data_IF_506525872106
#
_entry.id   IF_506525872106
#
_cell.length_a   1.000
_cell.length_b   1.000
_cell.length_c   1.000
_cell.angle_alpha   90.00
_cell.angle_beta   90.00
_cell.angle_gamma   90.00
#
_symmetry.space_group_name_H-M   'P 1'
#
loop_
_entity.id
_entity.type
_entity.pdbx_description
1 polymer ?
#
# COMPACT_ATOMS: atom_id res chain seq x y z
N UNK A 1 35.56 -27.12 44.03
CA UNK A 1 35.46 -25.98 43.83
C UNK A 1 35.44 -25.77 42.13
N UNK A 2 36.24 -25.60 41.32
CA UNK A 2 36.61 -25.24 40.51
C UNK A 2 35.12 -25.70 39.28
N UNK A 3 35.18 -27.04 39.06
CA UNK A 3 33.63 -27.83 38.58
C UNK A 3 32.11 -26.92 38.99
N UNK A 4 31.89 -27.41 39.86
CA UNK A 4 30.68 -26.39 40.54
C UNK A 4 30.81 -24.75 39.73
N UNK A 5 31.80 -24.05 40.20
CA UNK A 5 31.77 -22.89 39.82
C UNK A 5 31.45 -22.77 38.06
N UNK A 6 31.99 -23.42 37.22
CA UNK A 6 31.74 -23.81 35.68
C UNK A 6 30.59 -23.89 35.67
N UNK A 7 29.78 -25.06 36.38
CA UNK A 7 28.14 -25.79 36.10
C UNK A 7 27.62 -24.43 36.46
N UNK A 8 27.69 -23.81 37.30
CA UNK A 8 27.01 -22.39 38.03
C UNK A 8 26.87 -21.28 36.74
N UNK A 9 28.40 -21.11 35.84
CA UNK A 9 28.09 -20.16 35.05
C UNK A 9 27.63 -20.71 33.24
N UNK A 10 27.73 -22.08 33.37
CA UNK A 10 26.57 -22.39 32.25
C UNK A 10 24.78 -21.81 32.29
N UNK A 11 24.58 -23.42 33.55
CA UNK A 11 23.66 -22.59 34.12
C UNK A 11 23.01 -21.09 33.82
N UNK A 12 23.57 -20.48 34.53
CA UNK A 12 22.75 -18.53 34.15
C UNK A 12 22.78 -18.41 32.65
N UNK A 13 24.16 -19.15 31.74
CA UNK A 13 24.16 -18.32 30.40
C UNK A 13 22.96 -19.24 29.62
N UNK A 14 22.56 -20.48 30.10
CA UNK A 14 21.27 -21.12 29.72
C UNK A 14 20.36 -20.58 29.71
N UNK A 15 20.19 -20.19 31.22
CA UNK A 15 18.94 -19.18 31.30
C UNK A 15 18.31 -18.20 31.20
N UNK A 16 19.93 -17.00 30.43
CA UNK A 16 19.65 -16.03 30.03
C UNK A 16 19.33 -16.32 28.69
N UNK A 17 19.84 -17.05 27.80
CA UNK A 17 19.85 -17.79 26.55
C UNK A 17 17.73 -17.65 26.15
N UNK A 18 17.68 -18.73 27.25
CA UNK A 18 16.15 -19.23 27.39
C UNK A 18 15.15 -17.96 27.43
N UNK A 19 15.53 -17.08 28.38
CA UNK A 19 14.81 -15.53 28.74
C UNK A 19 14.84 -14.82 27.58
N UNK A 20 16.17 -14.78 26.78
CA UNK A 20 16.14 -13.80 25.56
C UNK A 20 15.37 -14.46 24.58
N UNK A 21 15.45 -15.93 24.27
CA UNK A 21 14.69 -16.31 23.43
C UNK A 21 13.35 -16.02 23.28
N UNK A 22 12.41 -16.19 24.55
CA UNK A 22 11.18 -16.10 25.03
C UNK A 22 10.60 -14.53 25.28
N UNK A 23 11.64 -13.48 25.51
CA UNK A 23 11.73 -12.31 24.81
C UNK A 23 11.59 -12.21 23.60
N UNK A 24 12.35 -12.38 22.99
CA UNK A 24 12.35 -12.07 21.43
C UNK A 24 11.14 -12.99 20.81
N UNK A 25 10.77 -14.11 20.76
CA UNK A 25 9.85 -14.67 20.67
C UNK A 25 7.81 -13.89 21.23
N UNK A 26 7.69 -12.97 22.38
CA UNK A 26 6.67 -12.33 22.77
C UNK A 26 7.16 -11.24 21.86
N UNK A 27 8.25 -10.68 21.76
CA UNK A 27 8.44 -9.52 20.88
C UNK A 27 8.16 -9.28 19.18
N UNK A 28 8.52 -10.15 18.73
CA UNK A 28 8.20 -10.76 17.55
C UNK A 28 7.27 -11.55 16.99
N UNK A 29 6.02 -11.56 18.17
CA UNK A 29 5.21 -12.65 17.74
C UNK A 29 4.22 -11.41 17.12
N UNK A 30 3.96 -11.90 15.92
CA UNK A 30 3.04 -11.03 15.13
C UNK A 30 1.95 -10.90 16.08
N UNK A 31 1.37 -9.73 15.50
CA UNK A 31 -0.03 -9.10 16.67
C UNK A 31 -0.99 -10.42 16.69
N UNK A 32 -1.64 -10.74 17.90
CA UNK A 32 -2.43 -11.76 17.74
C UNK A 32 -3.98 -11.24 16.90
N UNK A 33 -3.59 -11.33 15.71
CA UNK A 33 -5.10 -11.02 15.27
C UNK A 33 -6.37 -12.29 15.27
N UNK A 34 -7.52 -12.00 15.57
CA UNK A 34 -8.15 -12.85 16.70
C UNK A 34 -8.58 -13.80 15.40
N UNK A 35 -7.89 -15.23 15.83
CA UNK A 35 -7.77 -16.32 16.00
C UNK A 35 -8.87 -17.14 15.33
N UNK A 36 -9.66 -16.47 13.94
CA UNK A 36 -10.44 -17.69 13.39
C UNK A 36 -9.45 -18.29 13.17
N UNK A 37 -9.49 -19.91 13.36
CA UNK A 37 -8.15 -20.78 13.28
C UNK A 37 -7.81 -20.97 12.38
N UNK A 38 -6.44 -20.70 11.57
CA UNK A 38 -5.81 -20.86 10.53
C UNK A 38 -4.75 -22.30 11.16
N UNK A 39 -5.43 -23.42 10.53
CA UNK A 39 -4.98 -24.93 11.33
C UNK A 39 -3.91 -25.47 10.72
N UNK A 40 -3.13 -24.84 10.06
CA UNK A 40 -2.02 -25.11 9.45
C UNK A 40 -0.90 -24.20 8.88
N UNK A 41 0.48 -23.47 9.11
CA UNK A 41 0.80 -22.44 8.86
C UNK A 41 2.12 -22.82 7.32
N UNK A 42 1.68 -23.88 7.06
CA UNK A 42 2.20 -25.13 6.01
C UNK A 42 1.36 -24.78 4.50
N UNK A 43 0.23 -24.50 4.62
CA UNK A 43 -0.75 -24.67 3.59
C UNK A 43 -1.92 -24.01 4.16
N UNK A 44 -1.70 -22.70 3.31
CA UNK A 44 -3.40 -22.24 3.29
C UNK A 44 -3.80 -22.97 2.75
N UNK A 45 -5.43 -22.98 3.42
CA UNK A 45 -6.50 -23.46 2.99
C UNK A 45 -6.70 -23.20 1.86
N UNK A 46 -7.52 -24.24 0.70
CA UNK A 46 -7.77 -24.10 -0.59
C UNK A 46 -8.77 -22.92 -0.35
N UNK A 47 -8.49 -21.41 -0.19
CA UNK A 47 -9.03 -20.22 -0.40
C UNK A 47 -9.60 -20.44 -1.48
N UNK A 48 -10.34 -20.04 -2.34
CA UNK A 48 -10.68 -20.00 -3.64
C UNK A 48 -10.06 -18.45 -3.78
N UNK A 49 -9.99 -18.27 -4.90
CA UNK A 49 -9.05 -17.31 -5.34
C UNK A 49 -9.76 -15.14 -4.90
N UNK A 50 -10.39 -15.76 -4.95
CA UNK A 50 -11.81 -14.78 -4.30
C UNK A 50 -11.52 -14.15 -2.78
N UNK A 51 -11.41 -15.38 -1.84
CA UNK A 51 -11.39 -15.71 -0.51
C UNK A 51 -9.93 -15.32 -0.33
N UNK A 52 -8.63 -15.92 -0.75
CA UNK A 52 -7.22 -15.45 -0.58
C UNK A 52 -7.30 -13.48 -0.80
N UNK A 53 -7.95 -13.15 -1.70
CA UNK A 53 -7.90 -11.84 -2.02
C UNK A 53 -9.00 -10.90 -1.20
N UNK A 54 -10.32 -10.80 -0.66
CA UNK A 54 -11.28 -10.68 0.09
C UNK A 54 -10.22 -10.46 1.51
N UNK A 55 -9.44 -11.90 1.85
CA UNK A 55 -8.61 -12.10 3.51
C UNK A 55 -7.66 -10.69 2.93
N UNK A 56 -7.02 -10.61 1.91
CA UNK A 56 -5.97 -9.64 1.86
C UNK A 56 -5.86 -8.43 1.64
N UNK A 57 -7.54 -8.24 1.36
CA UNK A 57 -8.08 -6.91 1.16
C UNK A 57 -8.33 -6.35 2.33
N UNK A 58 -8.94 -7.16 3.30
CA UNK A 58 -9.07 -6.52 4.43
C UNK A 58 -7.95 -6.75 5.49
N UNK A 59 -7.02 -7.69 5.17
CA UNK A 59 -5.77 -7.45 6.05
C UNK A 59 -5.13 -5.73 6.17
N UNK A 60 -5.04 -5.87 4.39
CA UNK A 60 -3.97 -4.62 3.85
C UNK A 60 -5.24 -3.32 4.63
N UNK A 61 -6.28 -3.45 4.38
CA UNK A 61 -6.98 -2.36 5.04
C UNK A 61 -7.07 -1.95 6.79
N UNK A 62 -6.90 -3.05 7.57
CA UNK A 62 -6.63 -3.51 8.58
C UNK A 62 -5.49 -2.61 9.39
N UNK A 63 -4.07 -2.87 8.55
CA UNK A 63 -2.71 -2.21 8.43
C UNK A 63 -2.94 -1.49 8.39
N UNK A 64 -3.27 -0.57 7.19
CA UNK A 64 -3.09 0.67 6.66
C UNK A 64 -4.29 1.55 7.60
N UNK A 65 -5.21 0.74 8.20
CA UNK A 65 -6.05 1.41 8.92
C UNK A 65 -5.68 1.83 10.22
N UNK A 66 -4.80 1.08 10.90
CA UNK A 66 -4.40 1.03 12.76
C UNK A 66 -2.86 1.88 11.91
N UNK A 67 -2.47 2.06 10.76
CA UNK A 67 -1.14 2.75 10.81
C UNK A 67 -1.33 4.37 10.60
N UNK A 68 -2.41 4.15 9.82
CA UNK A 68 -3.20 5.80 9.65
C UNK A 68 -3.87 6.56 10.98
N UNK A 69 -4.50 5.58 11.58
CA UNK A 69 -5.11 6.05 13.38
C UNK A 69 -3.64 6.72 14.07
N UNK A 70 -2.58 5.53 14.20
CA UNK A 70 -1.17 6.21 14.76
C UNK A 70 -1.07 7.06 14.06
N UNK A 71 -0.74 7.92 13.19
CA UNK A 71 -0.54 8.63 12.46
C UNK A 71 -1.35 9.77 13.15
N UNK A 72 -2.80 9.52 12.65
CA UNK A 72 -3.79 10.90 13.07
C UNK A 72 -3.31 11.20 14.70
N UNK A 73 -2.95 10.10 15.47
CA UNK A 73 -2.87 10.78 16.74
C UNK A 73 -2.08 11.06 17.30
N UNK A 74 -0.84 10.72 16.38
CA UNK A 74 0.17 11.72 16.63
C UNK A 74 0.28 13.12 15.92
N UNK A 75 -0.43 13.45 15.26
CA UNK A 75 -0.35 14.63 14.58
C UNK A 75 -1.52 15.61 15.39
N UNK A 76 -2.53 14.85 15.86
CA UNK A 76 -3.62 15.45 16.93
C UNK A 76 -3.07 15.88 17.91
N UNK A 77 -2.36 15.12 18.64
CA UNK A 77 -1.34 15.21 19.70
C UNK A 77 -0.24 16.89 19.67
N UNK A 78 -0.19 17.03 18.17
CA UNK A 78 0.46 18.28 18.29
C UNK A 78 -0.34 19.25 18.02
N UNK A 79 -1.22 19.34 17.76
CA UNK A 79 -2.16 20.37 16.92
C UNK A 79 -2.81 21.18 18.77
N UNK A 80 -3.03 20.31 19.60
CA UNK A 80 -3.59 21.09 20.81
C UNK A 80 -3.41 22.22 21.37
N UNK A 81 -1.64 22.70 20.73
CA UNK A 81 -1.45 23.85 21.25
C UNK A 81 -1.73 25.12 20.48
N UNK A 82 -2.25 25.64 19.06
CA UNK A 82 -2.74 26.65 18.43
C UNK A 82 -4.09 26.30 17.42
N UNK A 83 -4.68 26.94 17.41
CA UNK A 83 -6.05 27.38 17.03
C UNK A 83 -6.00 27.16 15.43
N UNK A 84 -6.62 25.61 15.26
CA UNK A 84 -7.15 25.27 13.73
C UNK A 84 -8.82 26.00 13.78
N UNK A 85 -9.00 27.43 13.83
CA UNK A 85 -10.17 27.75 13.33
C UNK A 85 -10.34 27.96 11.65
N UNK A 86 -11.00 26.73 11.51
CA UNK A 86 -11.69 26.46 9.91
C UNK A 86 -12.62 25.15 9.80
N UNK A 87 -14.03 25.90 10.07
CA UNK A 87 -15.13 24.71 9.91
C UNK A 87 -15.45 24.32 8.54
N UNK A 88 -15.89 22.90 8.25
CA UNK A 88 -16.37 22.53 7.11
C UNK A 88 -17.77 21.96 7.76
N UNK A 89 -18.86 22.48 7.32
CA UNK A 89 -20.23 21.84 8.00
C UNK A 89 -20.80 20.68 7.27
N UNK A 90 -20.44 19.50 7.18
CA UNK A 90 -20.92 18.26 6.86
C UNK A 90 -21.31 17.41 8.13
N UNK A 91 -22.45 17.00 8.19
CA UNK A 91 -22.86 15.91 8.67
C UNK A 91 -22.50 14.05 9.28
N UNK A 92 -20.97 14.17 8.61
CA UNK A 92 -20.51 13.36 8.77
C UNK A 92 -19.16 13.89 8.84
N UNK A 93 -18.73 12.61 10.45
CA UNK A 93 -18.07 12.78 11.23
C UNK A 93 -16.00 13.78 10.97
N UNK A 94 -15.96 14.73 10.92
CA UNK A 94 -14.92 15.77 10.73
C UNK A 94 -13.85 14.93 10.16
N UNK A 95 -13.91 14.85 8.79
CA UNK A 95 -12.20 14.68 8.46
C UNK A 95 -11.87 15.61 7.90
N UNK A 96 -10.41 16.15 8.17
CA UNK A 96 -9.79 17.82 8.14
C UNK A 96 -10.25 18.33 6.48
N UNK A 97 -11.11 19.57 6.09
CA UNK A 97 -10.97 19.57 4.93
C UNK A 97 -9.43 19.76 3.74
N UNK A 98 -9.04 19.24 2.93
CA UNK A 98 -8.19 19.66 2.60
C UNK A 98 -8.45 21.05 1.62
N UNK A 99 -7.74 22.00 1.69
CA UNK A 99 -7.78 23.27 1.25
C UNK A 99 -7.44 23.08 -0.32
N UNK A 100 -8.60 23.72 -0.73
CA UNK A 100 -8.46 23.59 -2.58
C UNK A 100 -6.94 24.54 -3.32
N UNK A 101 -6.07 23.70 -3.16
CA UNK A 101 -4.81 23.97 -4.37
C UNK A 101 -5.56 23.42 -5.86
N UNK A 102 -5.98 24.24 -6.81
CA UNK A 102 -6.56 24.10 -7.60
C UNK A 102 -5.50 23.87 -8.85
N UNK A 103 -4.73 23.14 -8.58
CA UNK A 103 -3.69 22.26 -9.40
C UNK A 103 -3.62 20.92 -9.46
N UNK A 104 -4.77 20.16 -10.51
CA UNK A 104 -4.25 19.26 -10.04
C UNK A 104 -3.15 18.13 -10.26
N UNK A 105 -3.51 17.17 -9.19
CA UNK A 105 -1.95 16.73 -8.21
C UNK A 105 -1.66 16.16 -9.05
N UNK A 106 0.15 16.20 -9.42
CA UNK A 106 0.75 15.72 -10.52
C UNK A 106 1.11 14.60 -9.87
N UNK A 107 0.91 13.30 -10.18
CA UNK A 107 1.37 12.00 -9.41
C UNK A 107 2.90 11.90 -10.27
N UNK A 108 3.94 11.76 -9.57
CA UNK A 108 5.15 10.93 -10.01
C UNK A 108 5.21 10.35 -11.26
N UNK A 109 6.03 10.60 -12.50
CA UNK A 109 6.08 10.15 -13.63
C UNK A 109 5.78 8.77 -13.61
N UNK A 110 6.15 7.90 -13.33
CA UNK A 110 5.86 6.93 -13.08
C UNK A 110 5.55 6.42 -11.49
N UNK A 111 3.98 5.51 -11.59
CA UNK A 111 3.99 4.83 -10.28
C UNK A 111 4.15 3.26 -10.56
N UNK A 112 4.80 2.67 -9.52
CA UNK A 112 5.04 1.35 -9.31
C UNK A 112 3.47 0.32 -8.81
N UNK A 113 2.76 -0.34 -9.56
CA UNK A 113 1.71 -0.96 -8.04
C UNK A 113 1.79 -2.24 -8.51
N UNK A 114 1.62 -2.96 -7.39
CA UNK A 114 1.51 -4.51 -7.57
C UNK A 114 0.22 -5.24 -7.84
N UNK A 115 0.10 -6.28 -8.89
CA UNK A 115 -1.16 -7.13 -9.39
C UNK A 115 -2.12 -6.80 -7.96
N UNK A 116 -2.41 -6.79 -6.92
CA UNK A 116 -3.12 -6.57 -5.85
C UNK A 116 -3.73 -5.27 -5.93
N UNK A 117 -3.11 -4.27 -5.57
CA UNK A 117 -2.88 -3.20 -5.69
C UNK A 117 -4.07 -2.68 -6.75
N UNK A 118 -3.62 -2.96 -7.76
CA UNK A 118 -4.60 -2.32 -9.55
C UNK A 118 -5.87 -3.58 -9.11
N UNK A 119 -5.44 -4.82 -8.79
CA UNK A 119 -6.98 -5.81 -8.77
C UNK A 119 -7.69 -5.09 -7.93
N UNK A 120 -7.50 -4.47 -6.58
CA UNK A 120 -8.27 -3.90 -5.44
C UNK A 120 -8.54 -2.25 -5.91
N UNK A 121 -8.09 -1.95 -6.96
CA UNK A 121 -8.50 -0.41 -7.24
C UNK A 121 -9.52 -0.57 -8.06
N UNK A 122 -9.20 -1.97 -8.80
CA UNK A 122 -10.48 -2.37 -10.19
C UNK A 122 -11.78 -2.47 -8.93
N UNK A 123 -11.66 -3.36 -8.67
CA UNK A 123 -12.89 -4.01 -7.99
C UNK A 123 -13.52 -2.45 -6.88
N UNK A 124 -12.66 -1.87 -6.44
CA UNK A 124 -12.88 -0.50 -6.02
C UNK A 124 -14.09 0.24 -6.80
N UNK A 125 -13.42 0.67 -8.12
CA UNK A 125 -14.16 1.04 -9.11
C UNK A 125 -14.84 0.70 -9.68
N UNK A 126 -15.08 -0.24 -9.87
CA UNK A 126 -16.48 -1.35 -10.60
C UNK A 126 -17.98 -1.57 -9.39
N UNK A 127 -17.05 -1.04 -8.12
CA UNK A 127 -18.45 -1.28 -7.08
C UNK A 127 -18.95 0.43 -6.96
N UNK A 128 -18.19 1.29 -7.49
CA UNK A 128 -18.21 2.79 -6.78
C UNK A 128 -18.50 3.92 -8.31
N UNK A 129 -18.48 3.06 -9.31
CA UNK A 129 -18.59 3.96 -10.50
C UNK A 129 -19.28 3.32 -11.41
N UNK A 130 -20.41 4.20 -12.41
CA UNK A 130 -20.98 4.07 -13.53
C UNK A 130 -19.75 3.36 -14.57
N UNK A 131 -20.65 2.59 -15.47
CA UNK A 131 -19.34 2.14 -16.36
C UNK A 131 -19.29 3.07 -17.48
N UNK A 132 -19.02 4.17 -17.74
CA UNK A 132 -18.84 5.16 -18.67
C UNK A 132 -17.66 5.74 -17.90
N UNK A 133 -17.93 6.32 -16.87
CA UNK A 133 -16.85 6.58 -15.44
C UNK A 133 -15.64 5.67 -15.78
N UNK A 134 -15.75 4.05 -15.73
CA UNK A 134 -14.82 3.25 -15.49
C UNK A 134 -13.98 3.34 -17.38
N UNK A 135 -14.80 3.08 -17.98
CA UNK A 135 -14.19 3.41 -19.71
C UNK A 135 -13.76 4.76 -19.80
N UNK A 136 -13.91 5.66 -19.21
CA UNK A 136 -13.15 6.91 -19.23
C UNK A 136 -12.01 6.69 -18.57
N UNK A 137 -11.77 6.25 -17.56
CA UNK A 137 -10.43 6.00 -16.66
C UNK A 137 -9.52 5.06 -17.24
N UNK A 138 -10.07 4.37 -18.28
CA UNK A 138 -9.87 3.17 -18.99
C UNK A 138 -8.75 3.63 -20.14
N UNK A 139 -9.65 5.01 -20.92
CA UNK A 139 -8.73 5.72 -21.68
C UNK A 139 -7.91 6.26 -21.82
N UNK A 140 -8.30 6.82 -19.94
CA UNK A 140 -6.95 8.37 -19.90
C UNK A 140 -5.72 7.37 -19.45
N UNK A 141 -5.87 6.20 -18.42
CA UNK A 141 -4.76 5.17 -18.20
C UNK A 141 -3.83 4.62 -19.47
N UNK A 142 -4.92 4.15 -20.60
CA UNK A 142 -4.40 3.87 -21.81
C UNK A 142 -3.10 4.61 -22.98
N UNK A 143 -4.04 5.93 -22.62
CA UNK A 143 -3.49 6.97 -23.39
C UNK A 143 -1.90 7.96 -22.58
N UNK A 144 -1.73 7.52 -21.50
CA UNK A 144 -1.31 7.89 -20.28
C UNK A 144 0.11 6.21 -20.82
N UNK A 145 -0.53 5.37 -20.50
CA UNK A 145 0.45 4.48 -21.27
C UNK A 145 1.34 4.43 -21.99
N UNK A 146 0.74 5.12 -23.04
CA UNK A 146 1.18 5.03 -24.79
C UNK A 146 2.21 6.20 -24.67
N UNK A 147 2.02 7.07 -24.08
CA UNK A 147 2.65 8.23 -23.95
C UNK A 147 3.93 8.13 -23.38
N UNK A 148 3.91 7.41 -21.81
CA UNK A 148 4.82 7.31 -21.09
C UNK A 148 6.07 5.76 -21.77
N UNK A 149 5.52 4.65 -22.71
CA UNK A 149 6.10 4.11 -23.09
C UNK A 149 7.26 4.76 -24.22
N UNK A 150 6.46 5.78 -25.17
CA UNK A 150 7.64 6.46 -26.19
C UNK A 150 8.21 7.20 -25.73
N UNK A 151 8.52 7.89 -24.05
CA UNK A 151 10.09 8.28 -23.49
C UNK A 151 10.60 7.30 -23.58
N UNK A 152 10.82 5.99 -23.50
CA UNK A 152 11.75 4.77 -22.64
C UNK A 152 12.04 5.21 -21.34
N UNK A 153 13.08 5.04 -20.92
CA UNK A 153 13.36 4.83 -19.43
C UNK A 153 13.47 6.11 -18.59
N UNK A 154 14.42 6.78 -19.77
CA UNK A 154 14.40 8.18 -19.22
C UNK A 154 14.12 9.53 -19.22
N UNK A 155 12.67 9.28 -19.37
CA UNK A 155 11.78 10.10 -20.13
C UNK A 155 10.92 11.04 -18.37
N UNK A 156 11.59 10.48 -17.51
CA UNK A 156 11.53 11.56 -16.15
C UNK A 156 11.10 12.62 -15.91
N UNK A 157 11.17 13.39 -17.28
CA UNK A 157 10.70 15.31 -16.92
C UNK A 157 9.05 14.96 -17.43
N UNK A 158 8.38 13.89 -17.78
CA UNK A 158 6.56 14.74 -18.46
C UNK A 158 5.77 14.19 -16.75
N UNK A 159 5.54 14.95 -16.65
CA UNK A 159 4.16 14.97 -15.79
C UNK A 159 2.74 14.72 -16.71
N UNK A 160 1.91 13.32 -16.35
CA UNK A 160 1.11 12.85 -17.00
C UNK A 160 -0.07 12.99 -16.07
N UNK A 161 -1.14 13.46 -16.73
CA UNK A 161 -2.47 13.41 -15.20
C UNK A 161 -3.21 12.12 -15.01
N UNK A 162 -2.94 11.79 -13.55
CA UNK A 162 -3.53 10.55 -12.86
C UNK A 162 -5.15 10.56 -13.71
N UNK A 163 -4.58 9.22 -14.00
CA UNK A 163 -6.53 8.92 -14.27
C UNK A 163 -7.23 8.59 -13.35
N UNK A 164 -7.01 8.57 -12.36
CA UNK A 164 -8.00 8.42 -10.92
C UNK A 164 -8.10 9.54 -10.58
N UNK A 165 -7.53 10.94 -10.49
CA UNK A 165 -8.01 12.25 -10.05
C UNK A 165 -9.15 12.66 -10.55
N UNK A 166 -9.73 13.24 -9.59
CA UNK A 166 -11.00 13.90 -10.25
C UNK A 166 -10.98 15.36 -10.56
N UNK A 167 -11.96 15.97 -11.31
CA UNK A 167 -11.75 17.39 -11.50
C UNK A 167 -11.46 18.49 -10.62
N UNK A 168 -11.61 18.46 -8.75
CA UNK A 168 -11.61 18.86 -8.34
C UNK A 168 -10.11 18.56 -7.66
N UNK A 169 -9.42 17.55 -8.52
CA UNK A 169 -8.26 17.46 -7.86
C UNK A 169 -7.97 16.31 -6.46
N UNK A 170 -9.48 15.78 -6.09
CA UNK A 170 -9.23 14.47 -5.35
C UNK A 170 -9.08 13.34 -6.18
N UNK A 171 -8.29 12.13 -5.16
CA UNK A 171 -8.41 10.79 -5.96
C UNK A 171 -9.68 10.36 -5.36
N UNK A 172 -9.95 9.31 -6.43
CA UNK A 172 -10.97 8.92 -7.01
C UNK A 172 -11.30 7.59 -5.75
N UNK A 173 -9.81 6.69 -5.36
CA UNK A 173 -9.54 5.41 -5.07
C UNK A 173 -9.30 5.80 -3.78
N UNK A 174 -8.97 7.00 -3.14
CA UNK A 174 -8.43 7.51 -1.70
C UNK A 174 -8.38 6.37 -0.93
N UNK A 175 -9.30 5.45 -0.63
CA UNK A 175 -8.93 4.08 0.43
C UNK A 175 -8.35 3.01 0.32
N UNK A 176 -8.65 2.86 -1.41
CA UNK A 176 -7.61 1.71 -2.13
C UNK A 176 -6.14 2.10 -2.35
N UNK A 177 -5.53 3.26 -2.42
CA UNK A 177 -4.28 3.83 -3.34
C UNK A 177 -3.27 2.72 -2.43
N UNK A 178 -2.31 2.89 -3.84
CA UNK A 178 -0.84 2.06 -3.57
C UNK A 178 -0.27 2.77 -2.68
N UNK A 179 0.25 1.77 -2.30
CA UNK A 179 1.05 2.03 -1.44
C UNK A 179 2.21 3.26 -1.51
N UNK A 180 2.45 3.57 -2.49
CA UNK A 180 3.61 4.43 -3.08
C UNK A 180 2.83 5.82 -3.24
N UNK A 181 1.32 5.88 -3.32
CA UNK A 181 0.79 6.98 -3.64
C UNK A 181 0.69 7.44 -2.45
N UNK A 182 0.31 7.02 -0.96
CA UNK A 182 -0.10 6.78 0.54
C UNK A 182 0.61 7.91 0.76
N UNK A 183 2.22 7.92 0.41
CA UNK A 183 3.31 8.62 0.58
C UNK A 183 3.37 9.87 -0.22
N UNK A 184 3.54 9.66 -1.46
CA UNK A 184 3.70 10.55 -2.12
C UNK A 184 2.66 11.87 -2.37
N UNK A 185 1.56 11.57 -2.22
CA UNK A 185 0.29 12.15 -2.42
C UNK A 185 -0.13 12.90 -1.25
N UNK A 186 0.34 12.35 -0.24
CA UNK A 186 0.32 13.83 0.75
C UNK A 186 0.97 14.72 1.32
N UNK A 187 2.37 14.69 0.08
CA UNK A 187 3.53 15.64 0.47
C UNK A 187 3.68 16.55 -0.75
N UNK A 188 2.60 16.56 -1.89
CA UNK A 188 1.71 17.28 -3.01
C UNK A 188 1.01 17.97 -3.06
N UNK A 189 0.38 18.21 -1.66
CA UNK A 189 -1.05 18.91 -1.44
C UNK A 189 -1.04 19.30 0.28
N UNK A 190 -0.42 19.17 1.12
CA UNK A 190 -0.63 19.81 2.63
C UNK A 190 0.81 19.50 2.91
N UNK A 191 0.81 21.26 2.98
CA UNK A 191 2.22 21.57 4.43
C UNK A 191 2.30 20.57 5.71
N UNK A 192 2.80 19.36 5.20
CA UNK A 192 2.95 18.46 6.66
C UNK A 192 3.52 18.99 7.40
N UNK A 193 3.76 20.54 8.07
CA UNK A 193 4.53 21.34 8.57
C UNK A 193 5.94 20.52 9.50
N UNK A 194 7.22 20.31 8.64
CA UNK A 194 7.93 19.50 9.18
C UNK A 194 7.71 17.94 10.05
N UNK A 195 6.95 17.42 9.60
CA UNK A 195 6.78 16.16 9.69
C UNK A 195 7.62 15.78 8.75
N UNK A 196 9.03 15.01 9.36
CA UNK A 196 9.90 14.40 8.33
C UNK A 196 9.75 13.53 7.37
N UNK A 197 9.88 14.46 6.64
CA UNK A 197 9.71 13.72 5.13
C UNK A 197 10.43 12.34 4.75
N UNK A 198 11.22 12.16 5.63
CA UNK A 198 12.34 10.71 6.02
C UNK A 198 11.33 10.01 6.52
N UNK A 199 11.00 10.01 7.46
CA UNK A 199 10.09 8.97 8.04
C UNK A 199 8.88 8.70 7.23
N UNK A 200 8.30 9.58 6.64
CA UNK A 200 7.17 9.24 5.37
C UNK A 200 7.76 8.27 4.87
N UNK A 201 9.03 8.62 4.35
CA UNK A 201 9.25 7.86 2.82
C UNK A 201 9.84 6.45 3.65
N UNK A 202 10.42 6.66 4.68
CA UNK A 202 10.63 5.22 5.51
C UNK A 202 9.62 4.27 5.65
N UNK A 203 8.52 4.95 6.11
CA UNK A 203 7.12 4.13 6.59
C UNK A 203 6.64 3.64 5.13
N UNK A 204 6.56 4.35 4.18
CA UNK A 204 6.41 4.21 2.83
C UNK A 204 7.14 3.08 2.03
N UNK A 205 8.59 2.81 2.40
CA UNK A 205 8.96 1.58 1.63
C UNK A 205 9.22 0.81 3.15
N UNK A 206 9.45 0.96 4.12
CA UNK A 206 8.82 -0.77 5.29
C UNK A 206 7.42 -1.19 4.53
N UNK A 207 6.42 -0.38 4.31
CA UNK A 207 5.19 -0.91 3.78
C UNK A 207 5.05 -1.37 2.60
N UNK A 208 5.99 -0.92 1.74
CA UNK A 208 6.10 -1.67 0.42
C UNK A 208 6.96 -2.61 -0.05
N UNK A 209 8.21 -3.17 1.09
CA UNK A 209 8.99 -4.58 1.63
C UNK A 209 7.95 -4.65 2.26
N UNK A 210 7.11 -4.74 3.21
CA UNK A 210 6.41 -5.78 4.02
C UNK A 210 5.12 -5.94 2.60
N UNK A 211 4.55 -5.61 1.67
CA UNK A 211 3.87 -6.36 0.86
C UNK A 211 4.18 -7.04 -0.15
N UNK A 212 5.69 -6.36 -0.44
CA UNK A 212 6.63 -7.49 -1.38
C UNK A 212 6.96 -8.57 -0.90
N UNK A 213 7.17 -8.98 0.56
CA UNK A 213 7.35 -9.73 1.21
C UNK A 213 6.19 -10.98 1.37
N UNK A 214 5.45 -10.64 1.92
CA UNK A 214 3.92 -11.17 1.83
C UNK A 214 3.71 -11.48 0.81
N UNK A 215 3.58 -10.86 -0.47
CA UNK A 215 3.96 -11.43 -1.86
C UNK A 215 4.68 -13.07 -2.20
N UNK A 216 5.64 -12.50 -1.72
CA UNK A 216 6.82 -14.38 -2.38
C UNK A 216 6.52 -14.98 -0.44
N UNK A 217 6.08 -14.83 0.10
CA UNK A 217 5.60 -15.76 1.12
C UNK A 217 4.58 -16.51 0.90
N UNK A 218 3.60 -15.59 0.32
CA UNK A 218 2.33 -16.49 -0.24
C UNK A 218 2.70 -17.27 -2.14
N UNK A 219 3.64 -16.97 -2.30
CA UNK A 219 4.32 -17.65 -3.82
C UNK A 219 3.27 -16.63 -5.06
N UNK A 220 3.10 -15.65 -4.80
CA UNK A 220 2.62 -14.67 -5.65
C UNK A 220 3.98 -14.00 -6.40
N UNK A 221 3.52 -13.45 -7.09
CA UNK A 221 4.52 -12.40 -8.41
C UNK A 221 4.77 -11.32 -7.30
N UNK A 222 6.27 -10.57 -6.63
CA UNK A 222 6.61 -9.71 -6.15
C UNK A 222 6.82 -8.90 -6.78
N UNK A 223 6.23 -8.35 -8.75
CA UNK A 223 6.78 -8.00 -9.38
C UNK A 223 5.80 -6.44 -9.64
N UNK A 224 6.46 -5.51 -9.62
CA UNK A 224 5.35 -3.76 -9.83
C UNK A 224 5.59 -3.74 -11.24
N UNK A 225 4.53 -3.06 -11.53
CA UNK A 225 3.77 -2.46 -12.81
C UNK A 225 3.27 -1.16 -12.87
N UNK A 226 4.39 -0.48 -13.97
CA UNK A 226 3.45 0.96 -14.55
C UNK A 226 1.68 0.97 -14.33
N UNK A 227 1.72 1.94 -12.96
CA UNK A 227 0.25 1.79 -12.93
C UNK A 227 -0.74 2.01 -13.83
N UNK A 228 -0.83 2.84 -15.07
CA UNK A 228 -1.28 3.34 -16.45
C UNK A 228 -1.34 2.09 -17.22
N UNK A 229 -0.73 1.32 -17.46
CA UNK A 229 -0.35 -0.14 -18.07
C UNK A 229 -1.19 -1.02 -17.45
N UNK A 230 -1.18 -0.82 -15.78
CA UNK A 230 -1.61 -2.57 -15.41
C UNK A 230 -3.65 -2.11 -15.19
N UNK A 231 -3.29 -0.97 -14.93
CA UNK A 231 -4.98 -0.68 -14.82
C UNK A 231 -5.72 -0.25 -16.06
N UNK A 232 -5.07 -0.34 -17.01
CA UNK A 232 -5.61 -0.77 -18.47
C UNK A 232 -6.03 -1.95 -18.99
N UNK A 233 -5.01 -3.04 -18.61
CA UNK A 233 -5.31 -4.01 -18.34
C UNK A 233 -6.10 -4.61 -17.26
N UNK A 234 -6.37 -4.32 -16.28
CA UNK A 234 -6.75 -4.85 -15.75
C UNK A 234 -8.41 -4.09 -15.89
N UNK A 235 -8.42 -3.18 -16.23
CA UNK A 235 -10.42 -2.66 -16.51
C UNK A 235 -10.57 -3.66 -17.94
N UNK A 236 -9.57 -4.05 -19.00
CA UNK A 236 -9.88 -4.45 -20.22
C UNK A 236 -10.29 -6.13 -20.33
N UNK A 237 -9.85 -6.61 -18.79
CA UNK A 237 -9.78 -8.12 -19.00
C UNK A 237 -11.06 -8.32 -17.98
N UNK A 238 -12.24 -8.86 -18.40
CA UNK A 238 -13.22 -9.85 -17.49
C UNK A 238 -12.57 -10.50 -16.71
N UNK A 239 -13.05 -10.55 -15.13
CA UNK A 239 -12.73 -11.26 -14.68
C UNK A 239 -10.95 -11.71 -14.20
N UNK A 240 -10.41 -10.59 -14.23
CA UNK A 240 -8.82 -10.47 -14.28
C UNK A 240 -8.19 -10.58 -13.21
N UNK A 241 -9.19 -10.43 -11.97
CA UNK A 241 -8.76 -11.23 -10.58
C UNK A 241 -8.81 -13.12 -10.80
N UNK A 242 -10.04 -13.21 -11.30
CA UNK A 242 -9.68 -15.02 -11.18
C UNK A 242 -8.64 -15.22 -12.17
N UNK A 243 -7.96 -14.55 -13.02
CA UNK A 243 -7.67 -14.81 -14.22
C UNK A 243 -5.65 -15.10 -13.23
N UNK A 244 -5.97 -13.47 -12.71
CA UNK A 244 -4.13 -13.45 -11.58
C UNK A 244 -4.19 -14.45 -10.18
N UNK A 245 -5.39 -15.09 -9.97
CA UNK A 245 -5.40 -15.66 -8.66
C UNK A 245 -5.15 -17.46 -9.13
N UNK A 246 -5.95 -18.06 -10.44
CA UNK A 246 -5.02 -19.01 -11.28
C UNK A 246 -3.82 -19.05 -11.30
N UNK A 247 -3.07 -18.47 -11.24
CA UNK A 247 -1.48 -18.50 -11.98
C UNK A 247 -1.68 -17.71 -13.32
N UNK A 248 -2.43 -16.97 -13.60
CA UNK A 248 -2.11 -16.07 -14.90
C UNK A 248 -1.20 -14.79 -14.52
N UNK A 249 -0.66 -14.42 -15.32
CA UNK A 249 -0.17 -13.27 -15.63
C UNK A 249 -0.54 -12.23 -16.47
N UNK A 250 -2.01 -11.82 -16.07
CA UNK A 250 -2.59 -10.55 -16.81
C UNK A 250 -1.47 -9.39 -17.19
N UNK A 251 -0.50 -8.74 -16.54
CA UNK A 251 -0.03 -7.90 -16.42
C UNK A 251 1.31 -7.96 -17.31
N UNK A 252 1.74 -9.24 -17.72
CA UNK A 252 2.76 -9.17 -18.67
C UNK A 252 3.23 -8.29 -19.46
N UNK A 253 2.33 -7.73 -20.26
CA UNK A 253 2.84 -6.84 -21.03
C UNK A 253 3.00 -5.26 -20.68
N UNK A 254 2.65 -5.06 -19.65
CA UNK A 254 2.60 -4.41 -18.88
C UNK A 254 4.20 -3.62 -19.00
N UNK A 255 4.76 -2.70 -18.90
CA UNK A 255 6.13 -2.30 -18.39
C UNK A 255 5.92 -2.37 -17.07
N UNK A 256 7.62 -3.16 -16.43
CA UNK A 256 7.70 -3.12 -15.29
C UNK A 256 8.25 -1.85 -14.59
N UNK A 257 7.79 -2.05 -13.56
CA UNK A 257 8.16 -0.79 -12.90
C UNK A 257 9.67 -1.28 -12.01
N UNK A 258 11.02 -0.84 -11.94
CA UNK A 258 12.13 -0.71 -11.14
C UNK A 258 12.49 0.46 -10.14
N UNK A 259 11.90 0.18 -8.96
CA UNK A 259 12.89 1.64 -7.88
C UNK A 259 14.18 1.58 -8.24
N UNK A 260 14.84 0.80 -8.91
CA UNK A 260 16.26 0.43 -8.81
C UNK A 260 16.67 1.82 -9.78
N UNK A 261 15.89 2.94 -10.21
CA UNK A 261 16.55 3.86 -11.36
C UNK A 261 16.64 5.12 -10.27
N UNK A 262 17.01 5.36 -8.93
CA UNK A 262 17.39 6.42 -8.32
C UNK A 262 18.61 5.94 -7.36
N UNK A 263 19.65 5.48 -8.35
CA UNK A 263 21.26 5.48 -7.04
C UNK A 263 22.18 6.76 -7.80
#
# INVERSE_FOLDING_TARGET
MFLALVALTVAVVAVAALVCFAFLDVAFQPPKLARTAVRNPGTLPPLRSRDVFDWFSASAEHLTNGLLVAQQDAVSTKCSGKSCKGTCAGKDKARPCVTKTTGARLCPPRLGVTPLEVLNITAHLQKTRPADQIETIRRSAEANASRLSRQGANGCATRVPCPLACPDGTCMVQSVRPVQCRVNCELFGHDVGNLDAERTRMAAQGAADGLDRAMTAAGLSDLRYELNGALTAALSIPDVAETWASGGNPFDHCARYSSTATK
#
